data_IF_254426746704
#
_entry.id   IF_254426746704
#
_cell.length_a   1.000
_cell.length_b   1.000
_cell.length_c   1.000
_cell.angle_alpha   90.00
_cell.angle_beta   90.00
_cell.angle_gamma   90.00
#
_symmetry.space_group_name_H-M   'P 1'
#
loop_
_entity.id
_entity.type
_entity.pdbx_description
1 polymer ?
#
# COMPACT_ATOMS: atom_id res chain seq x y z
N UNK A 1 4.94 -14.78 -2.86
CA UNK A 1 3.74 -14.71 -2.53
C UNK A 1 2.78 -14.76 -3.68
N UNK A 2 1.28 -14.72 -4.00
CA UNK A 2 1.13 -14.67 -5.19
C UNK A 2 0.50 -13.18 -5.02
N UNK A 3 -0.08 -12.41 -5.88
CA UNK A 3 -1.19 -11.48 -5.76
C UNK A 3 -2.32 -11.60 -4.98
N UNK A 4 -3.01 -13.21 -5.11
CA UNK A 4 -4.58 -13.40 -4.29
C UNK A 4 -4.03 -13.24 -2.91
N UNK A 5 -2.84 -14.15 -2.53
CA UNK A 5 -2.19 -13.99 -1.07
C UNK A 5 -2.05 -12.79 -0.61
N UNK A 6 -1.75 -11.96 -0.95
CA UNK A 6 -1.14 -10.42 -0.50
C UNK A 6 -2.49 -9.92 -0.68
N UNK A 7 -3.26 -9.91 -1.41
CA UNK A 7 -4.68 -9.53 -1.41
C UNK A 7 -6.14 -9.96 -0.10
N UNK A 8 -5.64 -11.42 0.13
CA UNK A 8 -6.17 -11.97 0.97
C UNK A 8 -5.97 -11.55 2.70
N UNK A 9 -4.60 -11.72 2.70
CA UNK A 9 -3.98 -11.12 3.87
C UNK A 9 -4.15 -9.38 4.20
N UNK A 10 -4.18 -8.98 2.86
CA UNK A 10 -4.50 -7.41 3.25
C UNK A 10 -5.87 -7.21 3.95
N UNK A 11 -6.75 -7.92 3.45
CA UNK A 11 -8.30 -7.75 3.50
C UNK A 11 -8.19 -8.06 5.24
N UNK A 12 -7.89 -8.76 5.70
CA UNK A 12 -7.78 -10.05 6.75
C UNK A 12 -6.88 -8.91 7.85
N UNK A 13 -6.21 -7.76 7.19
CA UNK A 13 -5.78 -7.21 8.38
C UNK A 13 -6.22 -5.71 8.23
N UNK A 14 -7.00 -5.69 7.34
CA UNK A 14 -7.71 -4.05 7.46
C UNK A 14 -8.94 -4.28 8.96
N UNK A 15 -9.20 -5.80 8.34
CA UNK A 15 -10.72 -6.25 9.12
C UNK A 15 -10.17 -6.33 11.02
N UNK A 16 -9.04 -6.93 10.91
CA UNK A 16 -8.59 -7.19 12.37
C UNK A 16 -8.35 -5.89 13.07
N UNK A 17 -7.69 -4.64 12.13
CA UNK A 17 -7.23 -3.26 12.39
C UNK A 17 -8.46 -1.87 12.92
N UNK A 18 -10.00 -2.57 12.13
CA UNK A 18 -10.87 -1.64 12.40
C UNK A 18 -11.78 -1.92 13.64
N UNK A 19 -11.60 -3.00 13.83
CA UNK A 19 -12.00 -3.50 15.54
C UNK A 19 -11.55 -2.02 16.18
N UNK A 20 -10.61 -1.72 15.88
CA UNK A 20 -9.60 -0.56 16.93
C UNK A 20 -10.79 1.28 16.83
N UNK A 21 -10.98 1.30 15.59
CA UNK A 21 -12.02 2.53 15.57
C UNK A 21 -13.27 2.58 15.62
N UNK A 22 -13.76 3.87 15.64
CA UNK A 22 -15.16 4.28 15.52
C UNK A 22 -15.88 3.20 14.38
N UNK A 23 -17.27 2.44 14.50
CA UNK A 23 -17.87 2.23 13.59
C UNK A 23 -18.03 3.49 12.24
N UNK A 24 -18.14 4.77 13.15
CA UNK A 24 -18.98 6.25 12.44
C UNK A 24 -17.18 6.90 11.02
N UNK A 25 -16.11 6.19 11.87
CA UNK A 25 -15.10 6.41 10.71
C UNK A 25 -14.82 6.26 9.35
N UNK A 26 -14.85 7.31 8.73
CA UNK A 26 -14.77 7.24 7.11
C UNK A 26 -13.52 6.24 6.78
N UNK A 27 -13.87 4.71 6.44
CA UNK A 27 -12.97 3.96 5.91
C UNK A 27 -13.81 3.40 4.83
N UNK A 28 -12.80 3.34 4.08
CA UNK A 28 -13.33 2.82 2.10
C UNK A 28 -11.71 2.35 1.78
N UNK A 29 -11.94 0.94 1.32
CA UNK A 29 -11.37 0.23 0.91
C UNK A 29 -11.85 -0.10 -0.98
N UNK A 30 -11.29 0.28 -1.67
CA UNK A 30 -11.57 -0.27 -3.12
C UNK A 30 -10.71 -1.50 -3.58
N UNK A 31 -10.90 -2.64 -4.09
CA UNK A 31 -10.22 -3.50 -4.96
C UNK A 31 -10.94 -3.20 -6.44
N UNK A 32 -9.93 -3.16 -7.46
CA UNK A 32 -10.08 -3.58 -8.54
C UNK A 32 -8.74 -4.77 -9.43
N UNK A 33 -9.09 -5.79 -9.18
CA UNK A 33 -8.24 -6.71 -9.22
C UNK A 33 -8.71 -8.09 -10.30
N UNK A 34 -8.25 -7.84 -11.99
CA UNK A 34 -8.20 -8.63 -12.46
C UNK A 34 -7.74 -9.70 -12.55
N UNK A 35 -9.03 -11.05 -12.14
CA UNK A 35 -8.33 -11.90 -11.75
C UNK A 35 -7.74 -12.82 -12.96
N UNK A 36 -8.07 -12.65 -14.31
CA UNK A 36 -7.80 -13.04 -15.26
C UNK A 36 -6.25 -12.20 -16.14
N UNK A 37 -5.64 -11.78 -14.95
CA UNK A 37 -4.33 -11.35 -15.41
C UNK A 37 -3.24 -12.39 -15.02
N UNK A 38 -2.21 -12.61 -16.11
CA UNK A 38 -1.13 -13.47 -15.90
C UNK A 38 -0.93 -13.61 -15.11
N UNK A 39 -0.59 -12.24 -14.05
CA UNK A 39 0.36 -12.43 -12.75
C UNK A 39 -0.79 -12.61 -11.91
N UNK A 40 -1.83 -12.55 -11.93
CA UNK A 40 -2.64 -12.95 -11.04
C UNK A 40 -2.39 -14.20 -9.65
N UNK A 41 -2.04 -15.33 -10.18
CA UNK A 41 -1.53 -16.12 -9.19
C UNK A 41 0.40 -17.04 -9.54
N UNK A 42 0.49 -15.45 -10.11
CA UNK A 42 2.33 -15.53 -9.77
C UNK A 42 3.06 -15.67 -8.52
N UNK A 43 4.30 -15.98 -8.10
CA UNK A 43 4.52 -16.34 -7.02
C UNK A 43 5.93 -15.22 -7.32
N UNK A 44 5.23 -13.38 -7.29
CA UNK A 44 6.04 -12.35 -7.95
C UNK A 44 5.71 -11.55 -7.07
N UNK A 45 5.42 -11.49 -6.27
CA UNK A 45 5.28 -10.41 -5.09
C UNK A 45 5.49 -10.85 -4.03
N UNK A 46 6.74 -10.04 -3.59
CA UNK A 46 7.14 -9.60 -1.92
C UNK A 46 5.88 -9.61 -1.19
N UNK A 47 5.83 -10.52 -0.09
CA UNK A 47 5.05 -10.76 1.27
C UNK A 47 5.09 -9.32 1.68
N UNK A 48 3.81 -9.22 2.27
CA UNK A 48 3.23 -7.78 3.57
C UNK A 48 3.59 -6.63 2.65
N UNK A 49 3.73 -6.26 1.52
CA UNK A 49 4.18 -4.83 0.59
C UNK A 49 2.54 -4.02 1.02
N UNK A 50 1.52 -4.17 1.59
CA UNK A 50 0.43 -3.63 2.06
C UNK A 50 0.54 -2.95 3.45
N UNK A 51 1.17 -4.02 4.15
CA UNK A 51 1.16 -3.82 5.97
C UNK A 51 1.53 -2.49 6.27
N UNK A 52 2.70 -2.01 5.38
CA UNK A 52 3.76 -1.29 5.77
C UNK A 52 3.08 0.14 5.31
N UNK A 53 1.91 0.56 4.50
CA UNK A 53 1.10 1.52 4.38
C UNK A 53 -0.21 1.63 4.94
N UNK A 54 -0.26 0.14 5.32
CA UNK A 54 -1.58 0.60 6.07
C UNK A 54 -1.40 0.64 7.85
N UNK A 55 -0.71 0.24 8.08
CA UNK A 55 -0.26 0.44 9.63
C UNK A 55 0.28 1.75 9.87
N UNK A 56 0.92 2.22 8.60
CA UNK A 56 1.49 3.81 8.57
C UNK A 56 0.32 4.85 9.10
N UNK A 57 -0.57 4.29 8.08
CA UNK A 57 -1.97 5.28 7.87
C UNK A 57 -3.01 4.99 9.30
N UNK A 58 -2.80 3.96 9.82
CA UNK A 58 -3.67 3.86 11.25
C UNK A 58 -2.60 4.49 12.49
N UNK A 59 -1.67 4.56 11.67
CA UNK A 59 -0.35 5.43 13.65
C UNK A 59 -0.88 6.95 13.43
N UNK A 60 -0.62 7.30 11.78
CA UNK A 60 -0.66 8.17 11.47
C UNK A 60 -1.94 9.63 11.53
N UNK A 61 -3.14 8.36 11.24
CA UNK A 61 -4.58 9.01 10.74
C UNK A 61 -5.15 9.67 12.51
N UNK A 62 -5.21 10.76 12.44
CA UNK A 62 -6.37 11.70 13.47
C UNK A 62 -7.65 11.08 14.01
N UNK A 63 -7.93 9.91 14.31
CA UNK A 63 -9.47 9.76 14.37
C UNK A 63 -10.27 10.44 15.03
N UNK A 64 -9.71 11.49 15.94
CA UNK A 64 -10.85 12.57 16.52
C UNK A 64 -10.65 13.35 15.33
N UNK A 65 -10.33 13.98 14.67
CA UNK A 65 -10.75 15.02 13.87
C UNK A 65 -11.68 15.01 12.44
N UNK A 66 -12.49 16.04 12.43
CA UNK A 66 -13.86 16.15 11.88
C UNK A 66 -13.27 15.57 10.38
N UNK A 67 -13.75 14.81 9.29
CA UNK A 67 -13.76 14.53 7.88
C UNK A 67 -12.66 13.92 8.12
N UNK A 68 -12.01 13.02 9.46
CA UNK A 68 -11.03 12.19 8.77
C UNK A 68 -11.22 10.51 8.23
N UNK A 69 -10.40 10.53 7.53
CA UNK A 69 -10.23 9.31 7.03
C UNK A 69 -9.16 8.08 6.53
N UNK A 70 -9.44 7.52 6.13
CA UNK A 70 -8.28 6.36 5.28
C UNK A 70 -9.66 5.33 4.35
N UNK A 71 -8.36 6.00 2.90
CA UNK A 71 -8.90 5.35 1.88
C UNK A 71 -7.65 4.07 0.98
N UNK A 72 -8.13 3.00 0.90
CA UNK A 72 -7.29 2.10 0.28
C UNK A 72 -7.37 1.35 -0.89
N UNK A 73 -6.99 1.57 -2.08
CA UNK A 73 -6.63 0.99 -2.71
C UNK A 73 -5.87 0.18 -3.51
N UNK A 74 -6.50 -1.09 -4.15
CA UNK A 74 -5.38 -2.27 -4.58
C UNK A 74 -6.14 -2.13 -6.06
N UNK A 75 -5.16 -2.37 -6.81
CA UNK A 75 -5.58 -2.37 -8.56
C UNK A 75 -4.32 -3.86 -8.99
N UNK A 76 -4.99 -4.68 -9.62
CA UNK A 76 -4.35 -5.34 -10.48
C UNK A 76 -4.85 -5.49 -11.86
N UNK A 77 -4.27 -5.19 -13.30
CA UNK A 77 -4.53 -5.30 -14.32
C UNK A 77 -3.54 -6.13 -15.04
N UNK A 78 -3.32 -6.62 -16.34
CA UNK A 78 -2.52 -7.39 -16.85
C UNK A 78 -1.26 -6.70 -17.50
N UNK A 79 -0.89 -5.40 -16.43
CA UNK A 79 0.87 -5.08 -16.51
C UNK A 79 1.30 -4.73 -15.38
N UNK A 80 0.25 -4.33 -14.19
CA UNK A 80 1.14 -3.79 -13.05
C UNK A 80 0.08 -4.37 -12.38
N UNK A 81 0.52 -4.20 -10.85
CA UNK A 81 -0.30 -4.25 -9.34
C UNK A 81 0.29 -2.60 -8.25
N UNK A 82 -1.24 -2.13 -8.56
CA UNK A 82 -0.87 -0.68 -7.58
C UNK A 82 -1.58 -1.24 -6.20
N UNK A 83 -0.80 -0.37 -5.28
CA UNK A 83 -1.39 -0.13 -4.02
C UNK A 83 -1.20 1.29 -3.42
N UNK A 84 -2.47 2.14 -3.36
CA UNK A 84 -2.38 3.20 -2.73
C UNK A 84 -3.19 3.48 -1.46
N UNK A 85 -2.57 4.09 -0.86
CA UNK A 85 -3.26 4.88 1.00
C UNK A 85 -3.22 5.88 1.01
N UNK A 86 -4.60 6.66 1.42
CA UNK A 86 -4.84 7.92 1.72
C UNK A 86 -5.08 7.98 2.58
N UNK A 87 -4.64 9.04 3.84
CA UNK A 87 -4.85 9.04 4.62
C UNK A 87 -4.95 10.68 5.51
N UNK A 88 -5.87 11.00 6.38
CA UNK A 88 -5.56 12.54 6.93
C UNK A 88 -5.02 12.52 8.04
N UNK A 89 -3.79 12.86 7.93
CA UNK A 89 -3.05 13.31 9.21
C UNK A 89 -3.23 14.45 10.26
N UNK A 90 -2.94 14.40 11.71
CA UNK A 90 -2.90 15.25 12.13
C UNK A 90 -1.95 16.64 12.29
N UNK A 91 -2.12 17.78 11.84
CA UNK A 91 -0.62 18.71 11.73
C UNK A 91 0.01 18.76 12.61
N UNK A 92 0.15 17.84 13.74
CA UNK A 92 1.11 17.45 14.52
C UNK A 92 2.11 16.42 13.76
N UNK A 93 1.64 15.28 12.99
CA UNK A 93 2.23 14.96 12.66
C UNK A 93 2.74 14.77 11.34
N UNK A 94 1.98 16.33 10.70
CA UNK A 94 2.52 16.37 9.13
C UNK A 94 4.25 16.92 9.75
N UNK A 95 4.93 17.46 11.13
CA UNK A 95 6.07 18.29 11.22
C UNK A 95 7.05 17.22 11.87
N UNK A 96 6.33 15.91 12.00
CA UNK A 96 7.16 14.68 12.53
C UNK A 96 7.63 13.59 11.23
N UNK A 97 7.04 13.98 9.79
CA UNK A 97 7.50 13.20 9.04
C UNK A 97 8.73 12.68 9.18
N UNK A 98 9.89 13.59 8.91
CA UNK A 98 11.12 13.19 9.12
C UNK A 98 11.85 11.64 9.89
N UNK A 99 10.98 11.68 11.05
CA UNK A 99 11.07 10.64 12.22
C UNK A 99 10.56 9.32 11.67
N UNK A 100 9.92 9.28 10.88
CA UNK A 100 9.15 7.60 10.89
C UNK A 100 9.78 6.97 9.90
N UNK A 101 10.78 7.48 9.06
CA UNK A 101 11.63 6.97 8.19
C UNK A 101 11.78 5.40 8.25
N UNK A 102 12.18 4.96 9.36
CA UNK A 102 12.66 3.57 8.95
C UNK A 102 11.73 2.74 8.46
N UNK A 103 10.84 2.51 8.37
CA UNK A 103 9.80 1.58 7.78
C UNK A 103 9.52 1.52 6.52
N UNK A 104 9.78 3.22 6.53
CA UNK A 104 9.50 3.59 4.75
C UNK A 104 11.26 3.02 4.03
N UNK A 105 12.35 3.06 4.55
CA UNK A 105 13.96 2.92 4.01
C UNK A 105 13.59 1.32 3.93
N UNK A 106 13.08 0.75 4.82
CA UNK A 106 12.80 -1.09 4.49
C UNK A 106 12.79 -1.43 3.59
N UNK A 107 11.14 -0.56 3.55
CA UNK A 107 10.27 -1.20 2.22
C UNK A 107 11.00 -0.90 1.00
N UNK A 108 11.75 0.71 0.69
CA UNK A 108 12.05 0.89 -0.71
C UNK A 108 13.36 -0.21 -0.64
N UNK A 109 14.25 -0.27 0.11
CA UNK A 109 15.45 -0.82 0.21
C UNK A 109 14.71 -2.94 -0.37
N UNK A 110 13.79 -3.21 0.31
CA UNK A 110 13.46 -4.45 0.12
C UNK A 110 12.93 -4.32 -1.86
N UNK A 111 11.94 -3.14 -2.05
CA UNK A 111 11.35 -3.12 -3.14
C UNK A 111 12.95 -3.15 -4.27
N UNK A 112 13.56 -2.48 -3.83
CA UNK A 112 15.07 -2.41 -4.86
C UNK A 112 15.43 -3.46 -5.39
N UNK A 113 15.68 -4.28 -4.48
CA UNK A 113 16.26 -5.56 -4.13
C UNK A 113 15.45 -6.53 -5.08
N UNK A 114 14.65 -6.48 -5.05
CA UNK A 114 13.59 -7.47 -5.99
C UNK A 114 13.34 -7.44 -7.56
N UNK A 115 12.94 -5.66 -7.43
CA UNK A 115 12.34 -5.23 -8.43
C UNK A 115 13.27 -4.91 -9.60
N UNK A 116 14.33 -4.22 -8.66
CA UNK A 116 15.39 -2.91 -9.13
C UNK A 116 14.80 -2.01 -9.52
N UNK A 117 14.24 -1.64 -11.03
CA UNK A 117 14.15 -0.49 -11.70
C UNK A 117 12.30 -0.53 -11.87
N UNK A 118 11.80 -1.90 -11.38
CA UNK A 118 10.44 -1.82 -11.86
C UNK A 118 9.32 -1.60 -11.02
N UNK A 119 9.33 -0.85 -10.44
CA UNK A 119 8.37 -0.25 -9.42
C UNK A 119 8.53 1.31 -9.25
N UNK A 120 7.74 1.95 -8.66
CA UNK A 120 7.64 3.45 -8.02
C UNK A 120 7.17 3.27 -6.84
N UNK A 121 7.93 4.18 -5.86
CA UNK A 121 7.02 4.60 -4.70
C UNK A 121 7.10 6.22 -4.46
N UNK A 122 6.14 6.24 -4.59
CA UNK A 122 5.73 7.74 -3.62
C UNK A 122 4.99 8.45 -2.90
N UNK A 123 5.15 8.90 -1.91
CA UNK A 123 4.67 9.93 -0.98
C UNK A 123 4.98 11.49 -0.87
N UNK A 124 3.61 11.64 -0.65
CA UNK A 124 3.17 12.94 -1.04
C UNK A 124 2.56 13.58 0.50
N UNK A 125 2.88 14.18 0.54
CA UNK A 125 1.77 15.58 2.00
C UNK A 125 1.33 16.63 1.01
N UNK A 126 0.40 17.06 0.95
CA UNK A 126 -0.36 18.04 0.30
C UNK A 126 -1.48 18.41 1.84
N UNK A 127 -1.45 19.99 2.27
CA UNK A 127 -2.06 20.13 3.33
C UNK A 127 -1.81 19.27 4.29
N UNK A 128 -3.23 18.65 4.82
CA UNK A 128 -3.26 17.45 5.53
C UNK A 128 -3.44 15.72 5.45
N UNK A 129 -3.39 15.88 4.28
CA UNK A 129 -3.85 14.49 3.34
C UNK A 129 -2.57 13.85 3.25
N UNK A 130 -2.13 12.71 3.58
CA UNK A 130 -1.00 12.03 2.77
C UNK A 130 -1.34 10.98 2.45
N UNK A 131 -0.63 10.57 1.22
CA UNK A 131 -0.90 9.68 -0.02
C UNK A 131 0.41 9.15 -0.12
N UNK A 132 0.36 7.71 0.14
CA UNK A 132 1.21 6.95 -0.36
C UNK A 132 0.91 6.20 -1.38
N UNK A 133 1.79 5.80 -2.50
CA UNK A 133 1.19 5.08 -3.57
C UNK A 133 2.59 4.15 -4.37
N UNK A 134 2.18 2.75 -4.24
CA UNK A 134 3.37 1.87 -5.37
C UNK A 134 2.70 1.01 -6.27
N UNK A 135 3.53 1.10 -7.37
CA UNK A 135 3.44 0.96 -8.25
C UNK A 135 4.33 -0.37 -9.03
N UNK A 136 3.79 -1.86 -9.46
CA UNK A 136 4.83 -2.75 -9.26
C UNK A 136 4.32 -2.96 -10.69
N UNK A 137 5.54 -3.07 -11.51
CA UNK A 137 5.62 -3.08 -13.28
C UNK A 137 5.65 -4.39 -13.81
N UNK A 138 5.00 -5.35 -13.21
CA UNK A 138 4.89 -7.01 -13.27
C UNK A 138 5.27 -7.57 -14.56
N UNK A 139 4.56 -6.73 -15.55
CA UNK A 139 4.86 -7.08 -17.14
C UNK A 139 6.89 -7.33 -17.50
N UNK A 140 7.17 -6.04 -17.10
CA UNK A 140 8.69 -5.93 -16.94
C UNK A 140 9.43 -6.78 -16.27
N UNK A 141 8.89 -7.32 -14.56
CA UNK A 141 9.39 -7.80 -13.85
C UNK A 141 9.62 -9.19 -14.68
N UNK A 142 8.63 -9.55 -14.48
CA UNK A 142 7.95 -11.10 -15.55
C UNK A 142 8.83 -10.74 -16.64
N UNK A 143 9.06 -10.98 -17.44
CA UNK A 143 10.23 -10.60 -18.97
C UNK A 143 11.70 -10.83 -18.49
N UNK A 144 11.70 -10.06 -17.59
CA UNK A 144 13.25 -9.88 -17.47
C UNK A 144 13.73 -11.31 -16.61
N UNK A 145 12.48 -11.71 -15.79
CA UNK A 145 12.93 -12.83 -14.72
C UNK A 145 12.88 -14.20 -16.00
N UNK A 146 12.16 -14.23 -16.99
CA UNK A 146 12.29 -15.28 -17.91
C UNK A 146 13.07 -15.41 -19.34
N UNK A 147 13.97 -13.91 -19.61
CA UNK A 147 14.72 -13.79 -20.35
C UNK A 147 15.91 -14.28 -20.09
N UNK A 148 16.80 -14.97 -20.65
CA UNK A 148 18.12 -15.37 -20.51
C UNK A 148 18.85 -14.88 -21.76
#
# INVERSE_FOLDING_TARGET
VTIKDEIDFTKNFIEINKVKVSPLFDFQVKTKIDETSPYYQEKIILPLLSIDFIENAFKHTDFQQANSFIKIMLELNNKSFQIQVMNKISPKNSLKKETGGHGSQSLEHRLKMVYDDDFSLSKTIEQDIFVANLKINLHEFYTKMHTN
#
